data_IF_484669455077
#
_entry.id   IF_484669455077
#
_cell.length_a   1.000
_cell.length_b   1.000
_cell.length_c   1.000
_cell.angle_alpha   90.00
_cell.angle_beta   90.00
_cell.angle_gamma   90.00
#
_symmetry.space_group_name_H-M   'P 1'
#
loop_
_entity.id
_entity.type
_entity.pdbx_description
1 polymer ?
#
# COMPACT_ATOMS: atom_id res chain seq x y z
N UNK A 1 13.62 24.29 16.08
CA UNK A 1 12.25 23.55 15.33
C UNK A 1 12.12 23.10 14.02
N UNK A 2 12.87 23.40 13.03
CA UNK A 2 12.75 23.40 11.52
C UNK A 2 12.69 21.95 11.36
N UNK A 3 13.56 21.13 11.94
CA UNK A 3 13.57 19.50 11.71
C UNK A 3 11.93 19.01 12.01
N UNK A 4 11.35 19.44 12.90
CA UNK A 4 9.57 18.98 12.84
C UNK A 4 8.94 20.16 11.95
N UNK A 5 8.86 20.88 11.04
CA UNK A 5 8.66 21.24 10.20
C UNK A 5 8.83 20.86 9.06
N UNK A 6 10.01 20.44 8.39
CA UNK A 6 10.49 19.69 7.83
C UNK A 6 9.65 18.05 7.75
N UNK A 7 9.84 17.73 8.83
CA UNK A 7 8.95 16.44 8.77
C UNK A 7 7.57 15.97 8.45
N UNK A 8 7.16 17.45 8.80
CA UNK A 8 5.13 17.86 8.73
C UNK A 8 5.42 18.22 6.90
N UNK A 9 6.13 18.54 6.33
CA UNK A 9 5.80 18.50 5.06
C UNK A 9 6.39 17.52 4.30
N UNK A 10 7.32 16.81 4.93
CA UNK A 10 7.91 15.18 4.05
C UNK A 10 6.43 14.25 4.59
N UNK A 11 5.65 14.19 6.00
CA UNK A 11 4.30 13.74 6.12
C UNK A 11 3.25 14.32 4.82
N UNK A 12 2.98 15.77 4.40
CA UNK A 12 2.15 16.05 3.55
C UNK A 12 2.49 15.37 1.92
N UNK A 13 3.60 15.83 1.67
CA UNK A 13 4.52 15.16 0.66
C UNK A 13 3.97 13.61 0.37
N UNK A 14 4.27 12.69 1.32
CA UNK A 14 3.88 11.45 1.17
C UNK A 14 2.68 11.04 0.74
N UNK A 15 1.66 12.14 1.54
CA UNK A 15 0.48 11.76 1.43
C UNK A 15 -0.19 12.44 0.12
N UNK A 16 -0.02 13.68 -0.45
CA UNK A 16 -0.12 13.93 -1.90
C UNK A 16 0.29 13.15 -2.82
N UNK A 17 1.66 12.49 -2.61
CA UNK A 17 1.83 11.23 -4.03
C UNK A 17 0.67 9.84 -3.48
N UNK A 18 0.84 9.55 -2.41
CA UNK A 18 -0.33 8.80 -2.60
C UNK A 18 -1.67 8.76 -2.95
N UNK A 19 -2.28 9.84 -2.98
CA UNK A 19 -3.25 10.41 -3.15
C UNK A 19 -3.45 11.02 -4.45
N UNK A 20 -2.53 11.15 -5.21
CA UNK A 20 -2.40 11.28 -6.83
C UNK A 20 -1.80 10.23 -7.80
N UNK A 21 -1.25 9.37 -6.92
CA UNK A 21 -0.78 7.79 -7.68
C UNK A 21 -1.59 6.86 -7.73
N UNK A 22 -3.21 6.95 -6.76
CA UNK A 22 -4.55 6.35 -6.72
C UNK A 22 -5.35 6.94 -7.16
N UNK A 23 -5.06 8.04 -8.22
CA UNK A 23 -5.82 8.85 -8.70
C UNK A 23 -7.32 9.82 -7.72
N UNK A 24 -7.10 9.90 -6.35
CA UNK A 24 -8.09 10.92 -5.66
C UNK A 24 -7.38 12.49 -5.41
N UNK A 25 -6.74 12.88 -6.02
CA UNK A 25 -5.89 14.26 -6.47
C UNK A 25 -7.01 15.19 -6.37
N UNK A 26 -8.17 14.68 -7.20
CA UNK A 26 -9.12 15.81 -7.21
C UNK A 26 -10.87 15.37 -6.59
N UNK A 27 -10.74 14.44 -5.65
CA UNK A 27 -11.79 13.74 -5.14
C UNK A 27 -11.75 14.35 -3.98
N UNK A 28 -12.55 15.14 -3.55
CA UNK A 28 -13.06 15.60 -2.23
C UNK A 28 -13.40 14.93 -1.02
N UNK A 29 -13.73 13.46 -1.35
CA UNK A 29 -14.09 12.03 -0.57
C UNK A 29 -12.55 12.62 0.60
N UNK A 30 -13.35 12.24 1.80
CA UNK A 30 -11.86 11.22 2.40
C UNK A 30 -11.86 10.16 2.18
N UNK A 31 -10.32 9.91 1.68
CA UNK A 31 -10.17 8.45 1.09
C UNK A 31 -10.49 7.47 2.84
N UNK A 32 -10.81 5.80 2.11
CA UNK A 32 -11.00 5.14 3.57
C UNK A 32 -9.51 4.56 3.60
N UNK A 33 -10.00 3.54 4.73
CA UNK A 33 -8.79 2.81 5.11
C UNK A 33 -8.31 1.76 3.62
N UNK A 34 -6.91 1.77 3.28
CA UNK A 34 -6.69 0.48 2.26
C UNK A 34 -6.80 1.71 0.81
N UNK A 35 -7.59 2.29 0.65
CA UNK A 35 -7.91 3.24 -0.64
C UNK A 35 -6.22 3.07 -0.87
N UNK A 36 -5.62 4.02 -0.30
CA UNK A 36 -4.55 4.57 -0.62
C UNK A 36 -3.61 3.62 -0.74
N UNK A 37 -3.70 2.37 -0.66
CA UNK A 37 -2.49 1.16 -0.72
C UNK A 37 -2.11 1.19 -1.88
N UNK A 38 -0.32 1.18 -2.63
CA UNK A 38 0.03 0.78 -3.63
C UNK A 38 0.03 -0.92 -4.05
N UNK A 39 -0.91 -0.92 -4.80
CA UNK A 39 -0.65 -2.56 -5.66
C UNK A 39 0.59 -2.31 -5.89
N UNK A 40 2.07 -3.20 -5.28
CA UNK A 40 3.29 -3.34 -6.22
C UNK A 40 2.61 -4.66 -7.03
N UNK A 41 2.71 -4.05 -8.62
CA UNK A 41 2.29 -5.22 -9.39
C UNK A 41 3.36 -7.04 -9.71
N UNK A 42 4.48 -6.96 -8.56
CA UNK A 42 5.73 -7.32 -8.62
C UNK A 42 5.49 -8.18 -6.32
N UNK A 43 4.10 -7.76 -6.42
CA UNK A 43 4.24 -8.36 -5.16
C UNK A 43 2.80 -9.30 -4.74
N UNK A 44 3.25 -10.28 -4.17
CA UNK A 44 2.23 -11.72 -4.13
C UNK A 44 0.71 -11.12 -3.71
N UNK A 45 -0.15 -11.00 -4.72
CA UNK A 45 -1.31 -10.98 -4.16
C UNK A 45 -2.16 -11.95 -4.79
N UNK A 46 -3.15 -12.26 -4.00
CA UNK A 46 -3.73 -13.54 -4.03
C UNK A 46 -5.14 -13.07 -4.36
N UNK A 47 -5.60 -14.39 -5.39
CA UNK A 47 -6.55 -13.53 -6.15
C UNK A 47 -6.05 -12.62 -7.47
N UNK A 48 -4.75 -12.04 -7.75
CA UNK A 48 -4.57 -11.39 -8.97
C UNK A 48 -3.42 -11.96 -9.59
N UNK A 49 -2.24 -12.24 -9.19
CA UNK A 49 -0.66 -12.70 -9.57
C UNK A 49 -0.31 -13.72 -8.96
N UNK A 50 -0.85 -14.55 -7.46
CA UNK A 50 -0.65 -15.59 -7.20
C UNK A 50 -1.68 -16.64 -7.82
N UNK A 51 -1.21 -17.77 -8.09
CA UNK A 51 -2.28 -19.11 -7.92
C UNK A 51 -3.14 -19.41 -6.92
N UNK A 52 -4.18 -19.86 -7.19
CA UNK A 52 -5.38 -20.04 -5.99
C UNK A 52 -4.59 -21.56 -5.45
N UNK A 53 -3.80 -22.25 -6.39
CA UNK A 53 -3.73 -23.50 -5.77
C UNK A 53 -2.14 -23.35 -4.79
N UNK A 54 -1.52 -22.26 -4.83
CA UNK A 54 -0.15 -22.33 -3.67
C UNK A 54 -0.62 -22.35 -2.60
N UNK A 55 -0.05 -23.34 -2.01
CA UNK A 55 0.10 -22.92 -0.26
C UNK A 55 -0.14 -21.90 0.34
N UNK A 56 -0.99 -21.15 1.77
CA UNK A 56 -1.14 -20.17 1.92
C UNK A 56 0.41 -19.95 3.08
N UNK A 57 0.99 -21.03 3.63
CA UNK A 57 2.32 -20.63 4.09
C UNK A 57 3.12 -19.86 3.22
N UNK A 58 3.32 -20.80 1.67
CA UNK A 58 4.38 -20.29 1.00
C UNK A 58 4.08 -18.39 0.29
N UNK A 59 2.40 -18.43 0.10
CA UNK A 59 1.92 -16.91 -0.09
C UNK A 59 2.03 -16.22 1.02
N UNK A 60 2.04 -16.42 2.00
CA UNK A 60 2.45 -15.68 3.46
C UNK A 60 3.76 -15.15 4.03
N UNK A 61 4.55 -16.32 3.13
CA UNK A 61 6.39 -15.97 3.60
C UNK A 61 6.73 -14.99 2.00
N UNK A 62 5.98 -15.25 1.01
CA UNK A 62 6.42 -14.59 -0.51
C UNK A 62 6.29 -13.18 -0.14
N UNK A 63 4.90 -12.47 0.67
CA UNK A 63 4.16 -11.12 1.09
C UNK A 63 4.93 -10.69 1.87
N UNK A 64 5.80 -11.29 2.76
CA UNK A 64 6.52 -11.22 4.24
C UNK A 64 7.40 -10.39 3.78
N UNK A 65 8.78 -11.43 2.47
CA UNK A 65 9.82 -10.77 1.97
C UNK A 65 9.81 -9.57 1.11
N UNK A 66 8.55 -9.63 0.15
CA UNK A 66 8.61 -8.13 -0.75
C UNK A 66 8.29 -7.09 0.10
N UNK A 67 7.38 -7.13 1.03
CA UNK A 67 6.86 -6.20 2.47
C UNK A 67 8.46 -5.78 3.06
N UNK A 68 9.58 -6.44 3.18
CA UNK A 68 10.57 -6.54 4.01
C UNK A 68 11.87 -5.64 3.14
N UNK A 69 11.75 -5.80 1.68
CA UNK A 69 11.63 -4.98 0.65
C UNK A 69 11.66 -3.89 0.34
N UNK A 70 10.44 -3.52 0.52
CA UNK A 70 9.55 -2.16 0.51
C UNK A 70 8.79 -2.04 1.56
N UNK A 71 9.57 -1.28 2.43
CA UNK A 71 8.89 -1.24 3.90
C UNK A 71 7.84 -0.27 3.98
N UNK A 72 6.93 0.54 2.64
CA UNK A 72 6.06 1.54 2.71
C UNK A 72 4.98 0.41 2.23
N UNK A 73 4.88 -0.63 1.48
CA UNK A 73 3.89 -1.47 0.14
C UNK A 73 3.22 -2.58 1.15
N UNK A 74 2.78 -2.77 2.17
CA UNK A 74 2.16 -3.89 2.96
C UNK A 74 0.92 -3.63 3.20
N UNK A 75 -0.60 -3.90 2.66
CA UNK A 75 -1.22 -3.63 3.35
C UNK A 75 -2.52 -5.15 2.94
N UNK A 76 -2.76 -5.53 4.09
CA UNK A 76 -3.65 -7.31 3.90
C UNK A 76 -4.68 -6.71 2.30
N UNK A 77 -4.60 -7.84 1.80
CA UNK A 77 -5.57 -7.75 0.85
C UNK A 77 -6.89 -7.89 1.25
N UNK A 78 -6.96 -8.46 2.33
CA UNK A 78 -8.41 -8.61 3.07
C UNK A 78 -9.00 -7.61 3.21
N UNK A 79 -9.07 -6.50 3.01
CA UNK A 79 -9.27 -4.94 3.10
C UNK A 79 -9.87 -5.05 1.65
N UNK A 80 -10.25 -5.66 0.72
CA UNK A 80 -10.54 -5.51 -0.61
C UNK A 80 -12.45 -6.15 -0.39
N UNK A 81 -12.99 -6.57 0.47
CA UNK A 81 -14.36 -6.87 0.66
C UNK A 81 -14.74 -5.91 1.46
N UNK A 82 -15.34 -4.36 1.30
CA UNK A 82 -16.52 -3.75 1.66
C UNK A 82 -16.00 -2.35 1.21
#
# INVERSE_FOLDING_TARGET
>A
DWYRELLWVARIWRVLKLLKWNGFGHDPRVVGSGELVLLFPACPQEGVNLDPEIDKDMSRQASKLTCMVDGNICGPSSWMET
#
